data_IF_601934466836
#
_entry.id   IF_601934466836
#
_cell.length_a   1.000
_cell.length_b   1.000
_cell.length_c   1.000
_cell.angle_alpha   90.00
_cell.angle_beta   90.00
_cell.angle_gamma   90.00
#
_symmetry.space_group_name_H-M   'P 1'
#
loop_
_entity.id
_entity.type
_entity.pdbx_description
1 polymer ?
#
# COMPACT_ATOMS: atom_id res chain seq x y z
N UNK A 1 -7.97 12.23 -18.64
CA UNK A 1 -6.65 12.06 -17.96
C UNK A 1 -6.40 11.19 -16.52
N UNK A 2 -6.19 9.94 -16.46
CA UNK A 2 -6.47 8.94 -15.44
C UNK A 2 -5.23 8.51 -14.73
N UNK A 3 -5.01 8.24 -13.57
CA UNK A 3 -3.82 7.44 -12.73
C UNK A 3 -4.72 6.14 -12.44
N UNK A 4 -4.38 5.30 -12.76
CA UNK A 4 -5.10 3.65 -11.46
C UNK A 4 -4.68 2.70 -11.61
N UNK A 5 -4.34 1.96 -10.28
CA UNK A 5 -3.85 1.22 -10.03
C UNK A 5 -3.13 0.97 -8.99
N UNK A 6 -3.21 -0.51 -8.40
CA UNK A 6 -2.63 -1.01 -6.83
C UNK A 6 -1.45 0.23 -6.56
N UNK A 7 -0.31 0.23 -7.68
CA UNK A 7 0.86 1.21 -7.38
C UNK A 7 0.33 2.68 -6.60
N UNK A 8 -0.89 3.11 -6.84
CA UNK A 8 -1.21 4.27 -6.00
C UNK A 8 -2.31 3.80 -5.17
N UNK A 9 -2.23 2.77 -4.41
CA UNK A 9 -3.05 2.66 -3.56
C UNK A 9 -2.71 1.98 -2.06
N UNK A 10 -2.46 0.49 -2.28
CA UNK A 10 -2.12 0.15 -1.34
C UNK A 10 -0.85 -1.07 -1.78
N UNK A 11 0.39 -1.12 -1.75
CA UNK A 11 1.06 -1.80 -1.82
C UNK A 11 2.27 -2.57 -0.93
N UNK A 12 2.34 -3.99 -0.68
CA UNK A 12 3.18 -4.57 -0.05
C UNK A 12 4.80 -4.30 -0.13
N UNK A 13 5.12 -3.95 0.92
CA UNK A 13 6.64 -3.62 0.89
C UNK A 13 7.64 -4.64 -0.07
N UNK A 14 8.92 -4.24 -0.43
CA UNK A 14 10.07 -5.07 -1.42
C UNK A 14 9.33 -5.37 -2.70
N UNK A 15 7.87 -5.39 -2.56
CA UNK A 15 7.22 -5.90 -3.90
C UNK A 15 7.32 -5.23 -4.97
N UNK A 16 7.42 -5.24 -5.93
CA UNK A 16 7.00 -4.65 -7.30
C UNK A 16 5.43 -3.84 -7.60
N UNK A 17 5.38 -3.05 -7.72
CA UNK A 17 3.72 -1.80 -7.55
C UNK A 17 3.92 -1.18 -8.69
N UNK A 18 3.01 -1.24 -9.78
CA UNK A 18 2.36 -0.89 -10.83
C UNK A 18 1.16 0.38 -10.93
N UNK A 19 1.05 1.32 -11.57
CA UNK A 19 0.08 1.89 -11.77
C UNK A 19 0.01 2.66 -13.68
N UNK A 20 -0.99 2.72 -13.86
CA UNK A 20 -1.40 3.38 -15.67
C UNK A 20 -1.69 4.82 -15.46
N UNK A 21 -1.07 5.13 -15.98
CA UNK A 21 -1.15 6.69 -16.32
C UNK A 21 -2.33 7.08 -17.90
N UNK A 22 -3.29 7.37 -18.20
CA UNK A 22 -3.82 7.22 -19.48
C UNK A 22 -4.19 8.58 -19.84
N UNK A 23 -3.68 9.04 -21.04
CA UNK A 23 -3.78 10.33 -21.25
C UNK A 23 -5.28 11.24 -22.30
N UNK A 24 -5.74 9.70 -22.62
CA UNK A 24 -6.56 9.69 -23.68
C UNK A 24 -6.23 10.05 -24.76
N UNK A 25 -5.10 9.38 -25.69
CA UNK A 25 -4.63 9.12 -26.92
C UNK A 25 -3.67 10.26 -27.35
N UNK A 26 -4.34 10.90 -26.37
CA UNK A 26 -3.03 12.77 -26.58
C UNK A 26 -1.90 12.62 -26.43
N UNK A 27 -0.80 12.84 -27.45
CA UNK A 27 0.49 13.14 -27.14
C UNK A 27 0.72 14.21 -26.59
N UNK A 28 0.54 14.95 -25.62
CA UNK A 28 0.87 15.88 -24.82
C UNK A 28 1.99 16.48 -24.00
N UNK A 29 2.94 15.81 -24.05
CA UNK A 29 4.42 15.95 -23.90
C UNK A 29 4.89 14.91 -22.97
N UNK A 30 5.92 14.97 -22.61
CA UNK A 30 6.92 14.53 -21.35
C UNK A 30 6.22 14.11 -20.03
N UNK A 31 5.79 12.83 -19.58
CA UNK A 31 5.63 12.41 -18.83
C UNK A 31 6.69 12.37 -17.79
N UNK A 32 6.29 12.77 -16.44
CA UNK A 32 7.49 12.40 -15.64
C UNK A 32 6.50 12.14 -14.17
N UNK A 33 7.26 11.37 -13.20
CA UNK A 33 7.25 10.57 -12.41
C UNK A 33 7.89 10.16 -11.06
N UNK A 34 7.65 11.06 -10.21
CA UNK A 34 8.41 10.83 -9.00
C UNK A 34 7.87 10.46 -7.63
N UNK A 35 8.32 9.41 -7.37
CA UNK A 35 7.86 8.43 -5.83
C UNK A 35 8.77 8.98 -4.94
N UNK A 36 8.22 9.14 -3.69
CA UNK A 36 9.13 9.53 -2.48
C UNK A 36 8.66 9.03 -1.45
N UNK A 37 9.58 8.84 -0.59
CA UNK A 37 9.06 7.59 0.91
C UNK A 37 8.86 8.40 1.67
N UNK A 38 8.60 7.55 2.80
CA UNK A 38 8.47 8.44 4.15
C UNK A 38 9.68 9.12 4.72
N UNK A 39 10.77 8.69 4.05
CA UNK A 39 12.06 9.30 4.10
C UNK A 39 12.24 10.19 4.04
N UNK A 40 11.65 11.24 2.94
CA UNK A 40 12.13 11.77 2.01
C UNK A 40 13.19 10.87 0.72
N UNK A 41 13.03 9.43 0.66
CA UNK A 41 13.84 9.01 -0.02
C UNK A 41 13.32 9.18 -1.23
N UNK A 42 13.72 9.61 -2.31
CA UNK A 42 13.39 8.63 -3.86
C UNK A 42 13.82 7.69 -4.32
N UNK A 43 12.17 6.76 -5.04
CA UNK A 43 12.49 5.81 -5.63
C UNK A 43 12.76 5.95 -6.59
N UNK A 44 13.52 4.84 -7.55
CA UNK A 44 13.47 4.46 -8.81
C UNK A 44 12.33 3.76 -9.25
N UNK A 45 11.95 4.83 -10.51
CA UNK A 45 10.60 4.46 -11.39
C UNK A 45 11.05 4.10 -12.95
N UNK A 46 10.19 3.26 -13.41
CA UNK A 46 10.49 2.69 -14.94
C UNK A 46 9.03 2.73 -15.39
N UNK A 47 9.58 3.58 -16.36
CA UNK A 47 8.17 4.26 -17.63
C UNK A 47 8.48 3.32 -18.42
N UNK A 48 7.36 2.86 -19.17
CA UNK A 48 7.37 2.22 -20.20
C UNK A 48 5.67 2.45 -20.82
N UNK A 49 5.23 2.15 -22.24
CA UNK A 49 4.32 2.24 -22.93
C UNK A 49 4.17 3.78 -24.06
N UNK A 50 3.13 4.40 -24.35
CA UNK A 50 3.11 5.37 -24.80
C UNK A 50 1.42 6.02 -24.87
N UNK A 51 1.25 7.42 -25.59
CA UNK A 51 0.15 8.13 -25.10
C UNK A 51 -1.17 6.94 -25.97
N UNK A 52 -0.48 6.09 -27.15
CA UNK A 52 -1.74 5.34 -27.67
C UNK A 52 -2.56 4.30 -26.52
N UNK A 53 -1.20 3.16 -26.10
CA UNK A 53 -1.63 2.32 -25.10
C UNK A 53 -1.85 2.30 -24.10
N UNK A 54 -1.46 4.60 -23.60
CA UNK A 54 -1.22 4.58 -21.62
C UNK A 54 0.30 3.95 -21.38
N UNK A 55 0.79 5.25 -20.21
CA UNK A 55 1.67 4.85 -19.73
C UNK A 55 1.86 4.22 -18.45
N UNK A 56 2.65 3.25 -18.47
CA UNK A 56 3.18 2.24 -17.28
C UNK A 56 3.95 2.42 -16.34
N UNK A 57 3.88 2.70 -15.40
CA UNK A 57 5.05 2.90 -14.09
C UNK A 57 4.97 1.53 -13.57
N UNK A 58 6.25 1.61 -13.28
CA UNK A 58 6.55 0.65 -12.02
C UNK A 58 7.78 1.08 -11.15
N UNK A 59 7.84 0.80 -9.87
CA UNK A 59 8.74 0.78 -8.45
C UNK A 59 8.71 0.03 -7.34
N UNK A 60 9.46 -0.03 -7.01
CA UNK A 60 9.32 -1.04 -5.84
C UNK A 60 9.96 -0.60 -4.51
N UNK A 61 8.78 -0.22 -3.38
CA UNK A 61 9.40 0.57 -2.52
C UNK A 61 9.72 -0.61 -1.34
N UNK A 62 10.64 0.45 -0.52
CA UNK A 62 11.71 -0.89 0.06
C UNK A 62 11.63 0.01 2.09
N UNK A 63 10.46 1.02 2.25
CA UNK A 63 10.11 1.70 3.55
C UNK A 63 8.30 1.41 3.62
N UNK A 64 8.23 1.06 5.03
CA UNK A 64 6.54 1.15 5.36
C UNK A 64 6.01 2.41 5.21
N UNK A 65 4.89 2.77 5.23
CA UNK A 65 3.88 4.11 5.04
C UNK A 65 3.54 4.39 3.89
N UNK A 66 3.45 5.57 4.15
CA UNK A 66 2.61 6.28 3.01
C UNK A 66 3.67 7.10 2.01
N UNK A 67 3.82 6.99 0.71
CA UNK A 67 4.39 7.04 -0.30
C UNK A 67 3.83 8.22 -1.49
N UNK A 68 4.54 9.36 -1.02
CA UNK A 68 3.92 10.29 -2.53
C UNK A 68 4.12 10.04 -3.65
N UNK A 69 3.15 9.52 -4.83
CA UNK A 69 3.16 9.80 -6.09
C UNK A 69 3.21 11.08 -6.89
N UNK A 70 4.35 11.46 -7.19
CA UNK A 70 3.99 13.12 -8.17
C UNK A 70 3.47 12.58 -9.92
N UNK A 71 2.95 12.85 -10.41
CA UNK A 71 2.73 12.93 -11.63
C UNK A 71 2.69 14.24 -12.34
N UNK A 72 3.84 14.59 -13.12
CA UNK A 72 3.40 15.53 -14.57
C UNK A 72 3.36 15.58 -15.68
N UNK A 73 2.46 16.20 -16.07
CA UNK A 73 2.44 15.72 -18.23
C UNK A 73 3.36 17.24 -18.06
N UNK A 74 4.81 17.58 -18.65
CA UNK A 74 5.72 18.72 -18.70
C UNK A 74 5.65 19.37 -17.48
N UNK A 75 5.52 20.49 -17.57
CA UNK A 75 5.34 20.84 -16.23
C UNK A 75 3.99 21.07 -15.37
N UNK A 76 3.10 20.57 -15.57
CA UNK A 76 1.82 20.69 -14.91
C UNK A 76 1.43 18.99 -14.24
N UNK A 77 0.74 19.16 -13.12
CA UNK A 77 0.17 18.28 -12.27
C UNK A 77 -0.72 17.68 -12.99
N UNK A 78 -1.23 16.38 -13.08
CA UNK A 78 -2.27 15.75 -13.22
C UNK A 78 -3.46 15.84 -12.29
N UNK A 79 -4.66 15.78 -12.47
CA UNK A 79 -5.59 16.41 -11.64
C UNK A 79 -5.75 15.02 -10.71
N UNK A 80 -5.48 14.97 -9.61
CA UNK A 80 -5.36 13.62 -8.65
C UNK A 80 -4.02 13.92 -8.01
N UNK A 81 -3.13 14.40 -8.23
CA UNK A 81 -1.50 14.43 -8.31
C UNK A 81 -1.29 15.52 -7.05
N UNK A 82 -0.48 14.82 -6.01
CA UNK A 82 0.07 13.99 -5.63
C UNK A 82 -0.91 13.19 -5.16
N UNK A 83 -0.56 11.22 -5.22
CA UNK A 83 -1.51 10.47 -5.32
C UNK A 83 -0.69 9.74 -3.83
N UNK A 84 -1.40 9.14 -2.89
CA UNK A 84 -0.96 8.68 -1.43
C UNK A 84 -0.63 6.70 -2.14
N UNK A 85 0.39 6.25 -1.72
CA UNK A 85 0.61 4.87 -2.34
C UNK A 85 1.13 4.40 -0.46
N UNK A 86 -0.02 3.61 -0.24
CA UNK A 86 0.01 3.12 1.50
C UNK A 86 0.87 1.63 1.61
N UNK A 87 2.08 2.40 1.71
CA UNK A 87 3.11 0.87 2.16
C UNK A 87 2.99 -0.31 3.35
N UNK A 88 2.61 -1.28 3.03
CA UNK A 88 2.17 -2.19 4.12
C UNK A 88 3.17 -3.49 4.38
N UNK A 89 3.72 -3.74 5.50
CA UNK A 89 4.41 -4.95 5.76
C UNK A 89 3.38 -5.58 6.77
N UNK A 90 2.73 -7.07 6.13
CA UNK A 90 1.85 -7.63 7.01
C UNK A 90 2.59 -8.67 7.66
N UNK A 91 3.70 -8.78 7.61
CA UNK A 91 4.64 -9.64 8.31
C UNK A 91 5.04 -9.23 9.86
N UNK A 92 4.95 -7.95 9.84
CA UNK A 92 5.13 -7.35 10.97
C UNK A 92 4.33 -6.78 11.97
N UNK A 93 3.28 -7.80 11.67
CA UNK A 93 1.87 -7.73 12.43
C UNK A 93 1.99 -8.80 13.79
N UNK A 94 2.20 -8.86 15.18
CA UNK A 94 2.52 -9.71 15.77
C UNK A 94 1.47 -10.02 17.00
N UNK A 95 1.30 -11.02 17.23
CA UNK A 95 0.52 -11.54 18.42
C UNK A 95 1.26 -11.64 19.37
N UNK A 96 0.89 -11.22 20.43
CA UNK A 96 1.87 -11.77 21.89
C UNK A 96 0.74 -11.83 22.98
N UNK A 97 1.44 -12.16 24.36
CA UNK A 97 0.43 -12.65 25.77
C UNK A 97 -0.79 -13.62 25.50
N UNK A 98 0.15 -14.53 24.35
CA UNK A 98 -1.14 -15.97 24.60
C UNK A 98 -0.27 -16.81 25.45
N UNK A 99 -1.68 -16.81 26.42
CA UNK A 99 -1.75 -17.33 27.77
C UNK A 99 -2.34 -18.78 27.31
N UNK A 100 -1.96 -19.93 28.38
CA UNK A 100 -3.19 -21.05 28.28
C UNK A 100 -4.17 -20.73 29.50
N UNK A 101 -5.53 -20.23 28.31
CA UNK A 101 -6.83 -20.53 29.34
C UNK A 101 -7.53 -21.41 30.08
N UNK A 102 -7.92 -21.10 31.56
CA UNK A 102 -8.65 -22.02 32.01
C UNK A 102 -10.24 -21.71 31.84
N UNK A 103 -11.32 -22.75 31.77
CA UNK A 103 -12.14 -22.88 31.09
C UNK A 103 -13.62 -21.95 32.34
N UNK A 104 -13.93 -20.55 31.47
CA UNK A 104 -14.97 -19.92 32.54
C UNK A 104 -14.04 -18.69 32.75
N UNK A 105 -12.78 -18.38 32.18
CA UNK A 105 -12.23 -17.61 32.53
C UNK A 105 -11.63 -16.73 31.43
N UNK A 106 -12.10 -15.45 31.24
CA UNK A 106 -11.18 -14.66 29.84
C UNK A 106 -9.75 -14.74 29.73
N UNK A 107 -9.04 -14.89 28.50
CA UNK A 107 -8.25 -14.95 28.24
C UNK A 107 -7.73 -13.53 27.12
N UNK A 108 -6.75 -13.07 27.47
CA UNK A 108 -6.14 -11.60 26.56
C UNK A 108 -5.26 -11.90 25.85
N UNK A 109 -4.76 -11.55 25.59
CA UNK A 109 -3.62 -11.45 24.13
C UNK A 109 -3.74 -10.41 23.59
N UNK A 110 -2.79 -9.27 23.66
CA UNK A 110 -2.14 -8.59 22.32
C UNK A 110 -1.64 -8.34 20.92
N UNK A 111 -2.10 -7.71 20.00
CA UNK A 111 -1.65 -7.47 18.67
C UNK A 111 -1.19 -6.43 18.66
N UNK A 112 0.33 -6.36 18.20
CA UNK A 112 1.02 -4.95 17.45
C UNK A 112 1.20 -5.24 16.16
N UNK A 113 0.51 -4.04 15.45
CA UNK A 113 0.31 -3.60 14.01
C UNK A 113 1.22 -2.68 13.83
N UNK A 114 1.92 -1.50 14.86
CA UNK A 114 2.32 -0.29 14.94
C UNK A 114 3.57 -0.26 13.64
N UNK A 115 3.91 -1.67 13.13
CA UNK A 115 5.10 -1.14 12.17
C UNK A 115 4.47 -1.81 10.77
N UNK A 116 3.18 -1.93 10.90
CA UNK A 116 2.51 -2.91 9.54
C UNK A 116 2.14 -1.92 8.20
N UNK A 117 2.15 -0.91 8.96
CA UNK A 117 1.59 -0.31 7.97
C UNK A 117 0.23 0.44 7.98
N UNK A 118 -0.69 0.89 7.23
CA UNK A 118 -2.08 0.84 6.78
C UNK A 118 -2.95 -0.40 6.33
N UNK A 119 -3.34 -1.09 6.92
CA UNK A 119 -4.38 -2.23 6.70
C UNK A 119 -6.00 -2.17 7.58
N UNK A 120 -6.34 -3.04 7.24
CA UNK A 120 -7.46 -3.59 7.66
C UNK A 120 -6.90 -4.84 8.79
N UNK A 121 -7.28 -5.16 9.78
CA UNK A 121 -7.00 -5.63 10.30
C UNK A 121 -8.29 -6.82 10.88
N UNK A 122 -8.57 -7.77 11.30
CA UNK A 122 -9.43 -8.93 11.29
C UNK A 122 -9.13 -10.17 12.21
N UNK A 123 -9.63 -10.91 13.05
CA UNK A 123 -9.43 -11.34 14.22
C UNK A 123 -10.66 -12.49 13.51
N UNK A 124 -9.98 -13.57 13.70
CA UNK A 124 -10.70 -14.90 14.16
C UNK A 124 -9.97 -15.93 15.21
N UNK A 125 -11.28 -16.25 16.40
CA UNK A 125 -10.55 -17.31 17.86
C UNK A 125 -11.19 -18.37 16.50
N UNK A 126 -10.52 -19.65 16.92
CA UNK A 126 -10.97 -20.73 16.56
C UNK A 126 -10.80 -22.13 17.25
N UNK A 127 -11.38 -22.76 17.60
CA UNK A 127 -11.11 -24.18 18.07
C UNK A 127 -11.57 -25.23 17.78
N UNK A 128 -11.07 -26.26 16.93
CA UNK A 128 -11.43 -27.53 16.01
C UNK A 128 -12.56 -27.37 14.98
N UNK A 129 -12.45 -25.86 13.89
CA UNK A 129 -12.68 -25.45 13.19
C UNK A 129 -14.61 -24.39 13.49
N UNK A 130 -14.29 -24.51 14.69
CA UNK A 130 -15.23 -23.61 15.48
C UNK A 130 -15.13 -22.60 15.70
N UNK A 131 -15.98 -21.24 15.57
CA UNK A 131 -15.24 -19.82 15.96
C UNK A 131 -15.86 -19.68 17.51
N UNK A 132 -14.79 -18.96 18.37
CA UNK A 132 -15.17 -18.75 19.64
C UNK A 132 -15.23 -17.49 19.52
N UNK A 133 -16.30 -16.76 20.53
CA UNK A 133 -16.51 -15.43 20.32
C UNK A 133 -15.44 -14.84 20.82
N UNK A 134 -14.97 -13.61 20.18
CA UNK A 134 -13.79 -12.79 20.96
C UNK A 134 -14.75 -11.49 20.75
N UNK A 135 -13.78 -10.41 21.39
CA UNK A 135 -14.34 -8.78 21.47
C UNK A 135 -12.70 -8.16 21.41
N UNK A 136 -12.96 -7.25 20.39
CA UNK A 136 -11.70 -6.35 20.67
C UNK A 136 -11.78 -5.19 20.85
N UNK A 137 -10.79 -4.72 21.90
CA UNK A 137 -11.06 -3.28 22.38
C UNK A 137 -9.95 -2.55 22.27
#
# INVERSE_FOLDING_TARGET
MKVTGEGVERVPINQPACFTVDTGGQDVGNLTVNVTGPSQSALKTTLSGNHDSGYRVEYTPTEVGDHTVDVRLGNQPLFGSPFMSKVYDASKVRVADIASGVVGRPVYFSIDASQAGAGNLEIIVSVGGRNVPNYVQ
#
